data_IF_234817352897
#
_entry.id   IF_234817352897
#
_cell.length_a   1.000
_cell.length_b   1.000
_cell.length_c   1.000
_cell.angle_alpha   90.00
_cell.angle_beta   90.00
_cell.angle_gamma   90.00
#
_symmetry.space_group_name_H-M   'P 1'
#
loop_
_entity.id
_entity.type
_entity.pdbx_description
1 polymer ?
#
# COMPACT_ATOMS: atom_id res chain seq x y z
N UNK A 1 15.70 -7.05 -41.78
CA UNK A 1 15.09 -6.82 -40.23
C UNK A 1 13.71 -6.20 -40.80
N UNK A 2 12.77 -6.64 -39.85
CA UNK A 2 10.79 -5.83 -40.21
C UNK A 2 11.22 -4.63 -39.44
N UNK A 3 10.43 -3.59 -39.89
CA UNK A 3 10.14 -2.46 -39.63
C UNK A 3 9.75 -1.92 -38.05
N UNK A 4 8.87 -3.27 -37.34
CA UNK A 4 8.76 -3.17 -36.21
C UNK A 4 10.29 -4.20 -35.07
N UNK A 5 11.17 -4.50 -35.35
CA UNK A 5 11.89 -4.91 -34.87
C UNK A 5 12.39 -3.71 -33.80
N UNK A 6 13.14 -2.96 -34.47
CA UNK A 6 14.05 -1.84 -33.43
C UNK A 6 13.11 -0.97 -32.71
N UNK A 7 11.45 -0.65 -32.99
CA UNK A 7 10.66 -0.32 -32.27
C UNK A 7 10.26 -0.95 -31.16
N UNK A 8 10.07 -2.32 -31.45
CA UNK A 8 9.82 -3.67 -30.29
C UNK A 8 11.06 -3.62 -29.34
N UNK A 9 11.80 -3.58 -29.79
CA UNK A 9 13.24 -4.27 -29.00
C UNK A 9 13.61 -2.28 -27.98
N UNK A 10 13.53 -1.40 -28.73
CA UNK A 10 12.85 -0.41 -27.55
C UNK A 10 11.90 0.08 -26.66
N UNK A 11 10.82 -1.09 -27.04
CA UNK A 11 9.51 -0.22 -25.93
C UNK A 11 10.05 -1.62 -25.03
N UNK A 12 10.37 -2.79 -25.35
CA UNK A 12 10.85 -3.94 -24.33
C UNK A 12 11.18 -3.33 -23.34
N UNK A 13 12.77 -2.87 -23.58
CA UNK A 13 13.80 -2.07 -23.07
C UNK A 13 13.36 -1.11 -22.13
N UNK A 14 12.54 -0.26 -22.50
CA UNK A 14 12.01 0.99 -21.78
C UNK A 14 11.00 0.22 -20.59
N UNK A 15 9.54 -0.78 -20.86
CA UNK A 15 9.11 -1.71 -20.04
C UNK A 15 10.01 -2.18 -18.62
N UNK A 16 10.91 -2.89 -19.37
CA UNK A 16 11.81 -3.30 -18.20
C UNK A 16 12.73 -2.35 -17.14
N UNK A 17 13.16 -1.01 -18.04
CA UNK A 17 13.74 -0.08 -17.14
C UNK A 17 12.63 0.18 -16.03
N UNK A 18 11.58 0.53 -16.87
CA UNK A 18 10.47 0.83 -16.10
C UNK A 18 10.04 -0.29 -14.67
N UNK A 19 9.80 -1.20 -14.87
CA UNK A 19 10.01 -2.11 -14.14
C UNK A 19 11.38 -2.43 -12.77
N UNK A 20 12.42 -2.34 -13.40
CA UNK A 20 13.06 -2.11 -11.95
C UNK A 20 13.30 -0.91 -11.62
N UNK A 21 12.93 0.32 -12.13
CA UNK A 21 12.59 2.07 -11.13
C UNK A 21 11.38 1.41 -10.52
N UNK A 22 10.62 0.92 -10.94
CA UNK A 22 9.04 0.52 -9.59
C UNK A 22 9.63 -0.40 -9.29
N UNK A 23 10.58 -1.30 -9.03
CA UNK A 23 10.73 -2.67 -7.85
C UNK A 23 11.76 -2.16 -6.80
N UNK A 24 11.44 -0.50 -6.17
CA UNK A 24 11.78 -0.14 -4.96
C UNK A 24 11.34 -0.66 -3.80
N UNK A 25 12.55 -1.60 -3.29
CA UNK A 25 11.92 -2.24 -2.20
C UNK A 25 11.65 -1.09 -0.56
N UNK A 26 10.33 -1.53 -0.75
CA UNK A 26 9.53 -0.63 0.17
C UNK A 26 9.72 -1.29 1.64
N UNK A 27 9.92 -0.70 3.07
CA UNK A 27 10.57 -1.83 3.95
C UNK A 27 8.96 -2.09 4.51
N UNK A 28 8.08 -1.53 3.71
CA UNK A 28 6.54 -2.32 4.34
C UNK A 28 6.07 -3.63 4.17
N UNK A 29 7.08 -4.47 3.99
CA UNK A 29 6.60 -5.90 3.30
C UNK A 29 7.20 -6.06 2.12
N UNK A 30 8.08 -6.84 2.13
CA UNK A 30 7.86 -8.38 1.25
C UNK A 30 7.36 -7.54 -0.39
N UNK A 31 8.60 -8.24 -1.47
CA UNK A 31 9.36 -9.06 -1.43
C UNK A 31 10.39 -9.19 -0.66
N UNK A 32 10.94 -9.25 0.84
CA UNK A 32 12.09 -9.71 0.85
C UNK A 32 13.00 -10.75 -0.14
N UNK A 33 12.87 -11.61 -0.30
CA UNK A 33 13.57 -12.47 -1.05
C UNK A 33 13.87 -12.21 -2.05
N UNK A 34 14.82 -12.61 -2.75
CA UNK A 34 15.79 -12.67 -3.83
C UNK A 34 14.73 -13.35 -4.97
N UNK A 35 14.16 -14.64 -4.87
CA UNK A 35 13.20 -15.05 -5.40
C UNK A 35 11.84 -13.96 -5.85
N UNK A 36 11.50 -13.19 -4.98
CA UNK A 36 10.07 -12.53 -5.05
C UNK A 36 10.43 -11.17 -6.26
N UNK A 37 11.53 -10.93 -6.11
CA UNK A 37 11.84 -9.48 -6.73
C UNK A 37 12.21 -10.67 -8.29
N UNK A 38 12.88 -11.88 -8.54
CA UNK A 38 13.07 -12.29 -9.75
C UNK A 38 11.94 -12.59 -10.82
N UNK A 39 10.74 -13.42 -9.64
CA UNK A 39 9.27 -13.45 -10.18
C UNK A 39 8.87 -12.13 -10.71
N UNK A 40 8.93 -11.24 -10.12
CA UNK A 40 8.69 -9.61 -10.29
C UNK A 40 8.93 -8.95 -11.54
N UNK A 41 10.08 -9.66 -11.94
CA UNK A 41 11.18 -8.87 -13.05
C UNK A 41 10.91 -9.37 -14.11
N UNK A 42 10.47 -10.98 -13.93
CA UNK A 42 10.09 -11.59 -15.06
C UNK A 42 8.84 -11.60 -15.89
N UNK A 43 7.60 -11.20 -14.68
CA UNK A 43 6.11 -10.58 -14.85
C UNK A 43 6.14 -9.73 -15.98
N UNK A 44 7.46 -8.54 -15.03
CA UNK A 44 7.48 -7.36 -15.90
C UNK A 44 8.22 -7.44 -17.09
N UNK A 45 9.18 -8.24 -17.53
CA UNK A 45 9.05 -8.33 -19.24
C UNK A 45 8.35 -8.85 -19.94
N UNK A 46 7.34 -9.94 -19.37
CA UNK A 46 6.22 -10.56 -20.48
C UNK A 46 5.27 -8.90 -20.20
N UNK A 47 5.08 -8.44 -19.54
CA UNK A 47 4.35 -6.89 -19.38
C UNK A 47 4.64 -6.21 -20.60
N UNK A 48 6.03 -6.00 -20.12
CA UNK A 48 6.96 -4.95 -21.32
C UNK A 48 6.70 -5.53 -22.84
N UNK A 49 6.61 -6.90 -23.13
CA UNK A 49 6.53 -7.51 -24.27
C UNK A 49 4.97 -7.26 -24.91
N UNK A 50 4.56 -7.65 -24.16
CA UNK A 50 2.79 -7.29 -24.26
C UNK A 50 2.45 -6.32 -24.98
N UNK A 51 2.77 -5.00 -24.10
CA UNK A 51 2.43 -3.59 -24.33
C UNK A 51 3.20 -3.55 -25.49
N UNK A 52 4.26 -3.91 -25.94
CA UNK A 52 5.01 -3.26 -26.77
C UNK A 52 4.46 -4.04 -28.18
N UNK A 53 3.99 -5.59 -28.50
CA UNK A 53 3.97 -6.17 -29.22
C UNK A 53 2.46 -5.57 -29.93
N UNK A 54 1.41 -5.39 -28.75
CA UNK A 54 0.16 -4.62 -29.31
C UNK A 54 0.06 -3.49 -30.21
N UNK A 55 1.07 -2.67 -30.33
CA UNK A 55 1.11 -1.40 -31.00
C UNK A 55 1.52 -2.22 -32.82
N UNK A 56 2.38 -3.12 -33.22
CA UNK A 56 2.01 -3.53 -34.51
C UNK A 56 1.10 -4.15 -34.59
N UNK A 57 0.63 -4.95 -33.89
CA UNK A 57 -0.58 -5.72 -34.31
C UNK A 57 -2.30 -4.82 -34.57
N UNK A 58 -2.04 -4.05 -33.76
CA UNK A 58 -3.23 -2.80 -34.17
C UNK A 58 -2.66 -2.27 -35.37
N UNK A 59 -1.39 -1.68 -35.27
CA UNK A 59 -1.30 -0.70 -36.78
C UNK A 59 -1.72 -1.96 -38.09
N UNK A 60 -1.21 -3.53 -38.29
CA UNK A 60 -1.50 -4.32 -39.50
C UNK A 60 -2.89 -4.25 -39.38
N UNK A 61 -3.66 -3.92 -37.95
CA UNK A 61 -4.78 -4.55 -38.14
C UNK A 61 -5.88 -5.65 -37.80
N UNK A 62 -4.61 -6.46 -36.64
CA UNK A 62 -5.01 -7.59 -36.78
C UNK A 62 -6.33 -7.78 -35.25
N UNK A 63 -7.37 -7.76 -35.57
CA UNK A 63 -7.79 -7.63 -34.40
C UNK A 63 -8.11 -8.70 -33.26
N UNK A 64 -7.49 -9.72 -33.51
CA UNK A 64 -7.12 -10.67 -32.85
C UNK A 64 -5.70 -9.98 -31.88
N UNK A 65 -5.42 -8.92 -31.83
CA UNK A 65 -4.71 -8.59 -31.04
C UNK A 65 -5.31 -8.31 -29.72
N UNK A 66 -7.00 -7.56 -29.71
CA UNK A 66 -7.33 -7.89 -28.79
C UNK A 66 -7.43 -8.94 -27.62
N UNK A 67 -6.79 -9.98 -28.15
CA UNK A 67 -6.34 -11.58 -26.66
C UNK A 67 -5.28 -10.96 -26.14
N UNK A 68 -4.47 -10.57 -26.99
CA UNK A 68 -3.19 -10.26 -25.99
C UNK A 68 -3.35 -9.21 -24.92
N UNK A 69 -4.46 -8.24 -25.00
CA UNK A 69 -5.09 -7.60 -24.17
C UNK A 69 -5.34 -8.08 -22.82
N UNK A 70 -6.76 -9.17 -23.18
CA UNK A 70 -7.55 -10.38 -22.66
C UNK A 70 -6.34 -11.21 -21.75
N UNK A 71 -5.23 -11.32 -22.25
CA UNK A 71 -4.51 -12.32 -21.63
C UNK A 71 -3.36 -11.59 -20.51
N UNK A 72 -3.25 -10.14 -20.99
CA UNK A 72 -2.41 -9.26 -20.15
C UNK A 72 -3.46 -9.21 -18.69
N UNK A 73 -4.26 -8.90 -19.02
CA UNK A 73 -5.34 -8.68 -17.60
C UNK A 73 -5.52 -10.02 -16.37
N UNK A 74 -5.52 -11.26 -17.83
CA UNK A 74 -5.79 -12.65 -16.33
C UNK A 74 -4.13 -12.68 -15.71
N UNK A 75 -3.40 -12.05 -16.71
CA UNK A 75 -1.82 -12.27 -15.41
C UNK A 75 -1.83 -11.30 -14.63
N UNK A 76 -2.32 -10.02 -14.54
CA UNK A 76 -1.97 -9.57 -13.55
C UNK A 76 -3.28 -9.57 -12.18
N UNK A 77 -4.32 -10.16 -12.83
CA UNK A 77 -5.45 -10.40 -12.17
C UNK A 77 -4.41 -11.68 -11.10
N UNK A 78 -3.90 -12.98 -11.62
CA UNK A 78 -2.97 -13.77 -11.38
C UNK A 78 -1.82 -13.22 -10.75
N UNK A 79 -1.11 -12.31 -10.70
CA UNK A 79 -0.06 -11.75 -10.02
C UNK A 79 -0.68 -11.09 -8.80
N UNK A 80 -1.87 -10.17 -8.69
CA UNK A 80 -3.01 -9.76 -7.16
C UNK A 80 -3.44 -11.15 -6.75
N UNK A 81 -3.46 -12.24 -6.95
CA UNK A 81 -4.10 -12.99 -6.17
C UNK A 81 -2.89 -13.73 -5.59
N UNK A 82 -1.72 -14.45 -6.46
CA UNK A 82 -1.12 -14.78 -5.91
C UNK A 82 0.06 -14.10 -4.59
N UNK A 83 -0.26 -12.77 -4.55
CA UNK A 83 0.32 -12.01 -3.56
C UNK A 83 -0.39 -12.24 -2.56
N UNK A 84 -1.75 -11.52 -2.45
CA UNK A 84 -2.49 -12.13 -2.11
C UNK A 84 -2.66 -13.05 -1.09
N UNK A 85 -3.03 -14.42 -1.81
CA UNK A 85 -2.40 -15.71 -0.87
C UNK A 85 -1.29 -15.69 -0.28
N UNK A 86 -0.58 -15.36 -0.79
CA UNK A 86 0.93 -15.60 -0.07
C UNK A 86 0.72 -14.56 0.92
N UNK A 87 0.98 -13.45 0.83
CA UNK A 87 0.84 -12.46 2.10
C UNK A 87 -0.44 -12.77 3.82
N UNK A 88 -1.26 -13.44 3.14
CA UNK A 88 -2.72 -14.12 3.84
C UNK A 88 -2.09 -15.60 4.57
N UNK A 89 -0.86 -16.12 3.99
CA UNK A 89 -0.62 -17.33 4.34
C UNK A 89 0.46 -17.07 5.94
N UNK A 90 1.49 -16.36 4.74
CA UNK A 90 2.28 -15.40 6.02
C UNK A 90 1.77 -14.48 7.61
N UNK A 91 0.71 -13.92 7.47
CA UNK A 91 -0.10 -13.12 8.12
C UNK A 91 -0.37 -14.00 9.54
N UNK A 92 -0.71 -15.46 9.12
CA UNK A 92 -1.19 -16.03 10.44
C UNK A 92 -0.05 -16.39 11.02
N UNK A 93 1.22 -16.19 11.01
CA UNK A 93 2.30 -15.90 12.19
C UNK A 93 2.75 -15.34 12.85
N UNK A 94 1.93 -14.11 11.86
CA UNK A 94 2.87 -12.99 12.80
C UNK A 94 1.98 -12.21 14.21
N UNK A 95 2.46 -11.99 15.43
CA UNK A 95 2.05 -11.47 16.21
C UNK A 95 1.25 -10.11 16.38
N UNK A 96 1.67 -9.51 15.71
CA UNK A 96 0.34 -8.52 14.57
C UNK A 96 0.19 -8.62 13.69
N UNK A 97 -1.06 -9.16 12.74
CA UNK A 97 -1.37 -9.18 11.54
C UNK A 97 -1.42 -7.98 11.16
N UNK A 98 -1.47 -8.03 9.69
CA UNK A 98 -1.30 -6.90 8.55
C UNK A 98 -3.10 -6.66 8.76
N UNK A 99 -4.01 -8.14 8.01
CA UNK A 99 -5.02 -7.53 8.23
C UNK A 99 -5.57 -7.59 6.75
N UNK A 100 -6.09 -8.17 6.13
CA UNK A 100 -7.29 -8.18 4.74
C UNK A 100 -7.55 -7.18 3.96
N UNK A 101 -7.22 -6.14 4.99
CA UNK A 101 -7.42 -4.70 3.77
C UNK A 101 -6.00 -4.37 3.83
N UNK A 102 -5.33 -4.22 4.11
CA UNK A 102 -4.17 -4.22 4.30
C UNK A 102 -3.27 -4.98 3.16
N UNK A 103 -3.27 -6.36 3.08
CA UNK A 103 -2.90 -7.41 2.20
C UNK A 103 -3.61 -7.01 0.94
N UNK A 104 -4.93 -6.80 0.95
CA UNK A 104 -5.69 -6.62 -0.60
C UNK A 104 -5.12 -5.02 -0.95
N UNK A 105 -4.92 -4.11 -0.63
CA UNK A 105 -4.23 -2.62 -0.82
C UNK A 105 -2.45 -3.24 -1.22
N UNK A 106 -1.68 -3.88 -1.18
CA UNK A 106 -0.53 -4.32 -1.37
C UNK A 106 -0.59 -5.27 -2.74
N UNK A 107 -1.34 -6.37 -3.00
CA UNK A 107 -1.75 -6.91 -3.67
C UNK A 107 -2.43 -6.25 -5.10
N UNK A 108 -2.91 -5.36 -4.51
CA UNK A 108 -3.73 -4.11 -5.75
C UNK A 108 -2.82 -3.51 -6.56
N UNK A 109 -1.29 -2.67 -5.59
CA UNK A 109 -0.22 -2.09 -6.07
C UNK A 109 0.56 -2.84 -6.72
N UNK A 110 0.66 -4.05 -7.08
CA UNK A 110 1.72 -5.22 -7.07
C UNK A 110 0.92 -5.57 -8.84
N UNK A 111 -0.46 -5.03 -9.18
CA UNK A 111 -0.90 -5.48 -10.04
C UNK A 111 -0.84 -3.84 -11.27
N UNK A 112 -1.09 -3.31 -10.34
CA UNK A 112 -1.04 -1.39 -10.74
C UNK A 112 0.31 -1.69 -11.44
N UNK A 113 1.23 -1.75 -10.78
CA UNK A 113 2.87 -1.61 -11.75
C UNK A 113 3.03 -2.41 -12.80
N UNK A 114 1.88 -3.42 -13.03
CA UNK A 114 2.48 -3.91 -14.44
C UNK A 114 1.69 -3.56 -15.06
N UNK A 115 0.62 -2.85 -15.38
CA UNK A 115 -0.63 -1.81 -16.07
C UNK A 115 0.60 -0.53 -16.07
N UNK A 116 1.18 -0.07 -15.60
CA UNK A 116 2.44 0.78 -15.86
C UNK A 116 3.50 0.47 -16.55
N UNK A 117 3.91 -0.44 -16.54
CA UNK A 117 5.16 -1.18 -17.81
C UNK A 117 4.71 -1.37 -19.08
N UNK A 118 3.04 -1.50 -19.17
CA UNK A 118 2.85 -2.06 -20.30
C UNK A 118 1.99 -0.95 -20.86
N UNK A 119 1.79 0.08 -20.26
CA UNK A 119 2.01 1.38 -20.80
C UNK A 119 2.56 2.44 -20.93
N UNK A 120 3.62 2.28 -20.42
CA UNK A 120 5.01 2.73 -20.93
C UNK A 120 5.50 1.81 -22.00
N UNK A 121 5.54 0.47 -21.84
CA UNK A 121 6.12 0.17 -23.39
C UNK A 121 5.53 -0.16 -24.52
N UNK A 122 4.08 0.20 -24.22
CA UNK A 122 3.05 0.49 -25.53
C UNK A 122 2.97 2.29 -25.55
N UNK A 123 3.14 2.80 -25.44
CA UNK A 123 3.28 4.56 -25.95
C UNK A 123 5.32 4.64 -26.24
N UNK A 124 6.08 4.03 -25.31
CA UNK A 124 7.14 4.39 -26.01
C UNK A 124 7.24 3.64 -27.72
N UNK A 125 6.92 2.48 -27.64
CA UNK A 125 6.31 1.66 -28.76
C UNK A 125 6.00 2.49 -30.24
N UNK A 126 4.89 2.72 -29.70
CA UNK A 126 4.15 3.95 -30.68
C UNK A 126 4.62 4.89 -30.81
N UNK A 127 5.08 5.68 -30.23
CA UNK A 127 5.71 7.16 -30.69
C UNK A 127 6.96 6.76 -31.35
N UNK A 128 7.82 5.78 -31.46
CA UNK A 128 8.71 5.30 -32.02
C UNK A 128 8.42 5.43 -33.44
N UNK A 129 7.28 4.07 -33.43
CA UNK A 129 6.70 4.26 -35.15
C UNK A 129 5.97 4.97 -35.63
N UNK A 130 5.29 6.08 -35.15
CA UNK A 130 4.56 7.09 -35.51
C UNK A 130 5.33 8.47 -36.11
N UNK A 131 6.41 8.72 -34.86
CA UNK A 131 7.33 9.93 -35.34
C UNK A 131 8.67 9.33 -35.53
N UNK A 132 9.26 9.04 -34.31
CA UNK A 132 10.38 8.40 -34.45
C UNK A 132 11.27 8.15 -33.32
N UNK A 133 12.48 8.03 -32.99
CA UNK A 133 13.73 7.70 -31.43
C UNK A 133 13.68 8.67 -30.77
N UNK A 134 14.02 9.51 -31.25
CA UNK A 134 13.63 11.38 -30.15
C UNK A 134 12.34 11.44 -29.68
N UNK A 135 11.48 11.46 -30.49
CA UNK A 135 9.86 11.83 -29.89
C UNK A 135 9.79 10.36 -28.81
N UNK A 136 10.57 9.07 -29.28
CA UNK A 136 9.55 7.76 -28.65
C UNK A 136 10.75 8.64 -27.14
N UNK A 137 11.96 8.45 -26.77
CA UNK A 137 12.35 9.23 -25.74
C UNK A 137 11.87 9.77 -25.26
N UNK A 138 11.64 10.88 -25.54
CA UNK A 138 10.60 12.29 -25.07
C UNK A 138 9.35 11.18 -24.09
N UNK A 139 8.76 10.63 -25.10
CA UNK A 139 7.61 10.29 -24.76
C UNK A 139 7.59 9.35 -23.57
N UNK A 140 8.89 8.46 -23.61
CA UNK A 140 9.04 7.28 -22.07
C UNK A 140 9.66 7.73 -20.93
N UNK A 141 10.38 9.13 -21.14
CA UNK A 141 10.52 9.74 -19.85
C UNK A 141 9.06 10.45 -18.93
N UNK A 142 8.28 11.25 -19.96
CA UNK A 142 6.97 10.96 -19.70
C UNK A 142 6.39 10.14 -18.98
N UNK A 143 5.93 9.26 -19.45
CA UNK A 143 5.28 7.92 -19.03
C UNK A 143 6.45 7.40 -17.93
N UNK A 144 7.47 7.77 -17.57
CA UNK A 144 7.91 6.85 -16.27
C UNK A 144 7.65 7.84 -15.37
N UNK A 145 7.61 9.05 -15.45
CA UNK A 145 7.15 10.33 -14.56
C UNK A 145 5.63 10.13 -13.92
N UNK A 146 4.97 9.90 -15.08
CA UNK A 146 3.63 9.30 -14.54
C UNK A 146 3.58 8.26 -14.04
N UNK A 147 4.12 7.00 -14.38
CA UNK A 147 4.26 5.92 -13.73
C UNK A 147 4.53 6.59 -12.22
N UNK A 148 5.62 7.06 -11.94
CA UNK A 148 6.62 7.60 -10.20
C UNK A 148 5.11 7.90 -9.69
N UNK A 149 4.66 8.95 -10.39
CA UNK A 149 3.54 9.90 -9.55
C UNK A 149 2.78 8.88 -8.94
N UNK A 150 1.20 8.07 -9.86
CA UNK A 150 0.72 7.28 -9.84
C UNK A 150 1.15 5.95 -8.89
N UNK A 151 2.52 6.01 -8.95
CA UNK A 151 2.42 4.62 -7.39
C UNK A 151 3.23 5.05 -5.95
N UNK A 152 3.11 7.01 -6.09
CA UNK A 152 2.84 7.13 -5.07
C UNK A 152 1.79 7.82 -4.26
N UNK A 153 1.53 6.46 -3.49
CA UNK A 153 0.14 6.75 -2.63
C UNK A 153 -0.05 7.93 -1.28
N UNK A 154 -0.98 8.10 -0.74
CA UNK A 154 -0.73 9.45 0.17
C UNK A 154 -0.47 8.01 1.88
N UNK A 155 -0.16 9.33 2.63
CA UNK A 155 0.46 8.60 3.72
C UNK A 155 -0.66 9.36 5.04
N UNK A 156 -0.64 8.94 6.29
CA UNK A 156 -1.38 9.40 6.95
C UNK A 156 -1.59 10.95 7.55
N UNK A 157 -0.56 10.98 7.77
CA UNK A 157 0.07 12.55 8.19
C UNK A 157 -0.52 13.73 7.10
N UNK A 158 -0.63 13.31 5.83
CA UNK A 158 -1.67 13.84 4.71
C UNK A 158 -3.16 14.20 5.31
N UNK A 159 -3.78 13.28 6.12
CA UNK A 159 -5.57 13.60 6.22
C UNK A 159 -5.46 13.22 8.12
N UNK A 160 -4.40 12.70 8.97
CA UNK A 160 -4.30 12.95 10.08
C UNK A 160 -3.15 13.64 11.29
N UNK A 161 -3.45 14.25 12.00
CA UNK A 161 -2.25 14.93 12.76
C UNK A 161 -1.88 13.64 14.01
N UNK A 162 -0.50 13.54 13.95
CA UNK A 162 -0.07 12.56 15.09
C UNK A 162 0.37 12.95 16.31
N UNK A 163 0.17 12.39 17.56
CA UNK A 163 0.12 13.58 18.83
C UNK A 163 0.40 12.37 19.58
N UNK A 164 1.85 12.09 20.26
CA UNK A 164 2.17 11.48 21.42
C UNK A 164 1.37 11.61 23.27
N UNK A 165 0.63 10.58 23.32
CA UNK A 165 0.03 10.69 24.31
C UNK A 165 0.54 9.46 25.18
N UNK A 166 1.26 9.60 26.68
CA UNK A 166 1.67 8.74 27.70
C UNK A 166 0.01 7.70 27.95
N UNK A 167 0.37 6.53 28.05
CA UNK A 167 -1.06 5.60 28.28
C UNK A 167 -1.00 5.88 29.65
N UNK A 168 -2.20 5.60 30.45
CA UNK A 168 -2.64 5.88 32.16
C UNK A 168 -3.99 5.12 32.50
N UNK A 169 -3.65 4.63 33.35
CA UNK A 169 -4.78 3.60 34.09
C UNK A 169 -5.81 4.73 34.93
N UNK A 170 -7.13 4.39 34.67
CA UNK A 170 -8.23 4.66 35.59
C UNK A 170 -8.69 3.49 36.29
N UNK A 171 -8.21 3.12 37.44
CA UNK A 171 -8.84 1.37 37.78
C UNK A 171 -8.06 0.55 36.89
N UNK A 172 -8.95 -0.58 36.50
CA UNK A 172 -8.45 -1.19 35.57
C UNK A 172 -8.51 -0.87 34.24
N UNK A 173 -9.14 0.14 33.75
CA UNK A 173 -9.16 0.43 32.14
C UNK A 173 -7.93 1.42 31.84
N UNK A 174 -7.21 0.65 30.70
CA UNK A 174 -6.49 1.35 30.50
C UNK A 174 -6.44 2.44 29.20
N UNK A 175 -6.02 3.42 29.23
CA UNK A 175 -6.65 4.81 28.42
C UNK A 175 -5.03 5.71 27.41
N UNK A 176 -5.53 6.34 26.33
CA UNK A 176 -4.90 7.23 25.47
C UNK A 176 -5.78 8.25 25.62
N UNK A 177 -5.21 9.46 26.16
CA UNK A 177 -6.05 10.52 26.18
C UNK A 177 -7.28 10.10 26.88
N UNK A 178 -8.47 10.45 26.49
CA UNK A 178 -9.79 9.91 27.30
C UNK A 178 -10.51 8.55 26.31
N UNK A 179 -9.34 8.19 25.43
CA UNK A 179 -9.81 7.00 24.80
C UNK A 179 -9.59 5.91 25.54
N UNK A 180 -10.92 5.09 26.09
CA UNK A 180 -10.78 3.36 26.72
C UNK A 180 -10.05 2.60 25.68
N UNK A 181 -9.17 2.14 25.71
CA UNK A 181 -8.29 0.89 24.57
C UNK A 181 -8.93 -0.75 25.18
N UNK A 182 -8.75 -1.11 26.64
CA UNK A 182 -9.15 -2.22 27.48
C UNK A 182 -9.09 -2.55 28.75
N UNK A 183 -9.85 -2.93 29.25
CA UNK A 183 -9.31 -3.50 30.73
C UNK A 183 -8.44 -4.43 30.96
N UNK A 184 -7.79 -4.26 32.13
CA UNK A 184 -6.11 -5.03 32.61
C UNK A 184 -6.29 -5.17 34.25
N UNK A 185 -7.17 -6.61 34.56
CA UNK A 185 -7.35 -6.35 36.11
C UNK A 185 -6.09 -6.34 36.82
N UNK A 186 -4.70 -7.51 36.24
CA UNK A 186 -3.49 -7.80 36.88
C UNK A 186 -2.75 -6.50 37.00
N UNK A 187 -2.20 -6.30 38.26
CA UNK A 187 -1.47 -5.29 38.38
C UNK A 187 0.34 -5.25 37.84
N UNK A 188 0.67 -6.44 38.24
CA UNK A 188 2.00 -6.57 37.02
C UNK A 188 1.57 -6.57 35.43
N UNK A 189 0.81 -6.83 35.37
CA UNK A 189 0.23 -6.58 33.45
C UNK A 189 0.12 -5.04 33.63
N UNK A 190 -0.45 -4.17 34.31
CA UNK A 190 -0.33 -2.56 34.74
C UNK A 190 0.94 -2.05 34.50
N UNK A 191 1.92 -2.34 35.16
CA UNK A 191 3.31 -2.08 35.71
C UNK A 191 3.86 -1.75 34.09
N UNK A 192 4.02 -3.68 33.89
CA UNK A 192 4.80 -3.86 32.42
C UNK A 192 4.35 -2.69 31.01
N UNK A 193 2.61 -2.36 31.04
CA UNK A 193 2.01 -1.93 29.91
C UNK A 193 2.64 -0.75 30.21
N UNK A 194 2.79 0.31 31.62
CA UNK A 194 3.10 1.75 32.19
C UNK A 194 4.45 1.51 31.67
N UNK A 195 5.35 0.59 31.79
CA UNK A 195 7.31 0.72 31.48
C UNK A 195 7.06 0.73 29.90
N UNK A 196 6.43 -0.34 29.03
CA UNK A 196 6.77 -0.75 27.87
C UNK A 196 5.39 0.14 26.72
N UNK A 197 4.70 0.71 27.25
CA UNK A 197 3.58 1.29 26.29
C UNK A 197 3.75 2.69 26.11
N UNK A 198 3.32 2.88 24.49
CA UNK A 198 3.50 3.74 23.90
C UNK A 198 2.10 4.16 23.50
N UNK A 199 1.38 5.59 23.68
CA UNK A 199 0.37 5.90 23.16
C UNK A 199 -0.07 7.13 22.51
N UNK A 200 -0.58 6.75 21.09
CA UNK A 200 -0.64 8.67 20.12
C UNK A 200 -2.49 8.29 19.95
N UNK A 201 -2.83 9.34 19.49
CA UNK A 201 -3.84 10.63 19.13
C UNK A 201 -3.59 10.92 17.75
N UNK A 202 -4.67 10.10 16.90
CA UNK A 202 -5.06 10.37 15.54
C UNK A 202 -6.07 11.74 15.24
N UNK A 203 -5.31 12.76 14.87
CA UNK A 203 -6.66 13.53 15.06
C UNK A 203 -6.84 14.19 13.70
N UNK A 204 -8.22 13.63 12.98
CA UNK A 204 -8.55 14.17 11.36
C UNK A 204 -8.62 15.58 11.07
N UNK A 205 -8.04 15.49 9.81
CA UNK A 205 -7.57 16.79 9.33
C UNK A 205 -8.83 17.33 8.51
N UNK A 206 -10.22 16.45 8.43
CA UNK A 206 -11.61 16.91 7.43
C UNK A 206 -12.36 15.43 8.01
N UNK A 207 -13.88 15.81 7.73
CA UNK A 207 -14.70 14.86 7.59
C UNK A 207 -14.22 13.44 7.06
N UNK A 208 -13.82 13.47 5.28
CA UNK A 208 -13.26 12.29 5.00
C UNK A 208 -12.76 11.61 5.52
N UNK A 209 -11.35 12.38 6.57
CA UNK A 209 -10.04 11.74 6.88
C UNK A 209 -10.84 10.90 8.07
N UNK A 210 -11.91 11.32 8.78
CA UNK A 210 -12.18 11.25 10.07
C UNK A 210 -13.29 9.34 9.79
N UNK A 211 -13.20 9.46 8.54
CA UNK A 211 -14.12 8.00 8.22
C UNK A 211 -12.86 7.30 7.64
N UNK A 212 -11.87 7.97 7.22
CA UNK A 212 -10.85 6.75 7.01
C UNK A 212 -10.27 6.30 7.84
N UNK A 213 -9.81 7.04 9.07
CA UNK A 213 -9.22 6.64 10.30
C UNK A 213 -10.09 5.57 10.41
N UNK A 214 -11.54 5.91 10.94
CA UNK A 214 -12.58 4.70 11.62
C UNK A 214 -12.26 3.60 10.71
N UNK A 215 -11.48 3.25 9.66
CA UNK A 215 -11.83 1.74 9.08
C UNK A 215 -11.00 0.91 9.91
N UNK A 216 -11.29 -0.28 10.13
CA UNK A 216 -10.59 -0.87 11.25
C UNK A 216 -9.58 -1.60 10.65
N UNK A 217 -9.84 -2.09 8.91
CA UNK A 217 -8.13 -2.47 8.51
C UNK A 217 -7.42 -1.08 8.14
N UNK A 218 -7.50 0.24 7.97
CA UNK A 218 -6.65 0.91 8.15
C UNK A 218 -6.28 1.02 9.66
N UNK A 219 -6.75 0.82 10.87
CA UNK A 219 -6.04 0.94 12.00
C UNK A 219 -4.92 -0.33 12.01
N UNK A 220 -5.21 -1.67 11.75
CA UNK A 220 -5.18 -2.89 12.04
C UNK A 220 -3.32 -2.66 11.07
N UNK A 221 -3.25 -1.97 9.73
CA UNK A 221 -2.46 -1.71 9.25
C UNK A 221 -1.10 -0.58 10.21
N UNK A 222 -1.94 0.33 10.54
CA UNK A 222 -1.13 1.45 11.32
C UNK A 222 -0.26 0.14 12.18
N UNK A 223 -0.66 -0.39 13.37
CA UNK A 223 -0.65 -1.23 14.05
C UNK A 223 0.14 -2.47 13.62
N UNK A 224 0.48 -2.97 12.55
CA UNK A 224 0.86 -3.71 11.92
C UNK A 224 2.48 -3.33 11.24
N UNK A 225 2.32 -1.89 11.18
CA UNK A 225 3.30 -1.14 10.35
C UNK A 225 4.54 -0.71 11.73
N UNK A 226 3.88 0.19 12.58
CA UNK A 226 4.97 0.11 13.70
C UNK A 226 5.26 -0.74 14.73
N UNK A 227 4.39 -2.17 14.79
CA UNK A 227 5.02 -3.21 15.57
C UNK A 227 5.80 -4.32 14.89
N UNK A 228 5.74 -3.87 13.58
CA UNK A 228 6.92 -5.01 12.87
C UNK A 228 8.27 -3.91 12.34
N UNK A 229 8.00 -2.33 12.65
CA UNK A 229 9.58 -1.83 12.20
C UNK A 229 9.99 -1.49 13.81
N UNK A 230 9.17 -1.14 15.21
CA UNK A 230 9.53 -1.78 16.31
C UNK A 230 10.05 -2.58 17.26
N UNK A 231 9.44 -3.43 16.46
CA UNK A 231 9.08 -4.87 17.75
C UNK A 231 7.86 -4.54 18.34
N UNK A 232 7.27 -5.58 18.66
CA UNK A 232 6.52 -5.75 19.58
C UNK A 232 7.00 -6.62 21.03
N UNK A 233 6.91 -5.70 22.02
CA UNK A 233 6.46 -6.78 23.91
C UNK A 233 5.40 -7.80 23.67
N UNK A 234 5.49 -8.56 22.82
CA UNK A 234 3.86 -9.67 23.25
C UNK A 234 4.66 -10.87 22.97
N UNK A 235 4.15 -12.10 23.54
CA UNK A 235 4.28 -13.65 22.99
C UNK A 235 2.77 -14.25 22.57
N UNK A 236 2.30 -14.81 21.67
CA UNK A 236 1.49 -15.99 21.48
C UNK A 236 0.58 -15.39 22.90
N UNK A 237 0.42 -16.47 23.66
CA UNK A 237 0.06 -16.74 24.80
C UNK A 237 -0.48 -15.43 25.97
N UNK A 238 -0.08 -14.25 25.42
CA UNK A 238 -0.29 -12.81 26.27
C UNK A 238 -1.72 -11.85 25.80
N UNK A 239 -2.93 -12.32 25.98
CA UNK A 239 -3.79 -11.30 25.28
C UNK A 239 -3.82 -10.04 26.03
N UNK A 240 -2.99 -9.92 26.83
CA UNK A 240 -2.94 -8.14 28.21
C UNK A 240 -2.27 -7.46 27.32
N UNK A 241 -1.33 -8.29 26.22
CA UNK A 241 -0.28 -7.27 25.92
C UNK A 241 -0.41 -7.23 24.18
N UNK A 242 -1.44 -6.80 23.72
CA UNK A 242 -1.78 -6.62 22.94
C UNK A 242 -2.30 -4.95 22.28
N UNK A 243 -1.22 -4.45 20.86
CA UNK A 243 -1.30 -3.61 20.18
C UNK A 243 -2.72 -3.07 19.86
N UNK A 244 -3.27 -2.21 19.93
CA UNK A 244 -4.86 -1.65 20.03
C UNK A 244 -5.09 -0.75 19.34
N UNK A 245 -6.15 -0.34 18.59
CA UNK A 245 -6.58 1.13 18.17
C UNK A 245 -7.91 1.22 18.39
N UNK A 246 -8.65 2.24 19.11
CA UNK A 246 -10.07 2.82 19.46
C UNK A 246 -10.14 3.85 18.95
N UNK A 247 -11.32 4.18 18.41
CA UNK A 247 -11.99 5.21 18.32
C UNK A 247 -13.02 5.76 19.40
N UNK A 248 -12.44 6.93 19.26
CA UNK A 248 -13.61 8.12 20.23
C UNK A 248 -14.88 8.10 19.56
N UNK A 249 -16.29 8.39 19.69
CA UNK A 249 -17.38 7.62 19.57
C UNK A 249 -17.68 9.44 19.18
N UNK A 250 -17.15 10.19 20.12
CA UNK A 250 -17.65 11.80 20.24
C UNK A 250 -17.32 12.81 19.12
N UNK A 251 -15.90 12.58 18.90
CA UNK A 251 -15.19 13.51 18.16
C UNK A 251 -14.13 12.77 16.81
N UNK A 252 -14.49 11.29 17.33
CA UNK A 252 -13.84 10.33 16.03
C UNK A 252 -12.27 10.37 15.97
N UNK A 253 -11.25 10.84 16.86
CA UNK A 253 -10.36 10.92 17.13
C UNK A 253 -10.38 9.14 17.21
N UNK A 254 -8.65 8.55 16.44
CA UNK A 254 -8.49 7.55 17.32
C UNK A 254 -7.13 7.25 18.39
N UNK A 255 -6.87 6.52 19.45
CA UNK A 255 -6.17 6.07 19.85
C UNK A 255 -5.09 4.90 19.84
N UNK A 256 -4.23 5.01 19.47
CA UNK A 256 -3.19 3.87 19.11
C UNK A 256 -2.75 3.38 20.60
N UNK A 257 -2.65 2.35 20.91
CA UNK A 257 -1.65 1.52 21.87
C UNK A 257 -0.75 0.82 21.49
N UNK A 258 0.50 0.85 21.66
CA UNK A 258 1.49 0.13 20.89
C UNK A 258 2.41 0.02 22.34
N UNK A 259 2.95 -1.80 22.11
CA UNK A 259 4.15 -1.98 23.04
C UNK A 259 5.52 -2.62 22.22
N UNK A 260 5.98 -1.47 21.82
CA UNK A 260 7.46 -1.76 21.10
C UNK A 260 8.30 -2.41 22.44
N UNK A 261 9.98 -3.10 21.42
CA UNK A 261 10.46 -3.65 21.80
C UNK A 261 11.30 -2.26 22.02
N UNK A 262 11.60 -1.24 20.81
CA UNK A 262 12.44 -0.42 20.59
C UNK A 262 11.73 0.53 20.95
N UNK A 263 12.07 1.39 22.49
CA UNK A 263 11.06 2.68 22.92
C UNK A 263 11.94 3.81 22.35
N UNK A 264 11.01 4.50 20.72
CA UNK A 264 11.59 5.84 20.52
C UNK A 264 10.57 6.21 19.94
N UNK A 265 9.69 7.36 20.57
CA UNK A 265 8.95 8.62 20.59
C UNK A 265 8.60 8.75 19.34
N UNK A 266 9.51 9.03 18.91
CA UNK A 266 10.08 10.14 17.21
C UNK A 266 10.15 9.25 16.16
N UNK A 267 10.61 8.01 16.91
CA UNK A 267 10.26 7.15 15.80
C UNK A 267 9.08 6.44 15.11
N UNK A 268 8.63 6.14 16.08
CA UNK A 268 7.04 5.48 16.08
C UNK A 268 6.50 6.51 15.63
N UNK A 269 6.33 7.27 16.37
CA UNK A 269 5.13 8.65 15.34
C UNK A 269 5.54 9.01 14.00
N UNK A 270 6.92 8.91 13.64
CA UNK A 270 7.12 9.00 12.23
C UNK A 270 7.07 7.61 11.39
N UNK A 271 6.67 6.44 11.67
CA UNK A 271 6.19 5.57 11.14
C UNK A 271 4.53 5.47 11.15
N UNK A 272 4.13 5.70 11.97
CA UNK A 272 2.28 6.44 12.00
C UNK A 272 2.11 7.12 10.91
N UNK A 273 2.73 8.13 11.06
CA UNK A 273 2.89 9.29 9.90
C UNK A 273 2.88 9.39 8.73
N UNK A 274 4.16 8.13 8.64
CA UNK A 274 4.40 7.62 7.10
C UNK A 274 3.14 6.62 6.65
N UNK A 275 2.51 5.37 7.51
CA UNK A 275 1.79 4.45 7.09
C UNK A 275 0.84 4.69 6.21
N UNK A 276 0.68 4.46 5.24
CA UNK A 276 -0.39 4.13 4.07
C UNK A 276 -1.72 4.38 4.08
N UNK A 277 -2.49 5.49 3.29
CA UNK A 277 -3.98 5.27 3.37
C UNK A 277 -4.37 3.94 2.38
N UNK A 278 -5.06 3.11 2.97
CA UNK A 278 -5.54 2.01 2.24
C UNK A 278 -6.71 2.93 1.07
N UNK A 279 -6.82 2.40 -0.05
CA UNK A 279 -7.75 2.57 -1.18
C UNK A 279 -8.87 2.24 -0.54
N UNK A 280 -9.24 0.98 -0.04
CA UNK A 280 -10.65 -0.02 0.16
C UNK A 280 -10.78 0.86 1.36
N UNK A 281 -10.13 1.85 2.48
CA UNK A 281 -10.49 2.38 3.46
C UNK A 281 -10.93 3.79 3.28
N UNK A 282 -10.59 4.38 1.82
CA UNK A 282 -10.96 5.33 1.57
C UNK A 282 -12.51 5.83 1.35
N UNK A 283 -13.24 6.51 2.15
CA UNK A 283 -14.22 7.33 1.73
C UNK A 283 -14.25 7.96 1.78
N UNK A 284 -15.30 8.53 1.01
CA UNK A 284 -15.30 9.88 0.44
C UNK A 284 -17.08 10.77 0.42
N UNK A 285 -17.81 10.47 1.64
CA UNK A 285 -19.36 11.21 2.25
C UNK A 285 -19.89 12.24 1.68
N UNK A 286 -18.33 13.54 1.79
CA UNK A 286 -19.09 14.89 1.48
C UNK A 286 -18.95 15.01 -0.53
N UNK A 287 -18.58 13.84 -1.32
CA UNK A 287 -19.11 13.73 -2.35
C UNK A 287 -20.48 13.58 -3.02
N UNK A 288 -21.17 12.73 -1.69
CA UNK A 288 -22.17 11.87 -1.79
C UNK A 288 -23.54 12.74 -1.53
N UNK A 289 -23.27 13.88 -0.64
CA UNK A 289 -23.91 14.88 -0.05
C UNK A 289 -24.87 16.29 -1.18
N UNK A 290 -23.80 16.14 -2.93
CA UNK A 290 -24.49 16.37 -3.57
C UNK A 290 -25.33 15.81 -4.64
N UNK A 291 -26.02 14.74 -4.69
CA UNK A 291 -26.79 14.04 -5.13
C UNK A 291 -28.39 13.88 -4.50
N UNK A 292 -28.22 14.67 -3.95
CA UNK A 292 -29.39 15.05 -3.51
C UNK A 292 -30.01 16.95 -4.47
N UNK A 293 -30.74 16.93 -5.20
CA UNK A 293 -31.04 17.48 -6.22
C UNK A 293 -31.58 17.06 -7.20
N UNK A 294 -33.56 17.16 -6.80
CA UNK A 294 -33.86 16.34 -7.30
C UNK A 294 -35.27 15.96 -6.41
N UNK A 295 -35.20 17.35 -6.02
CA UNK A 295 -36.99 17.00 -5.94
C UNK A 295 -37.22 18.51 -6.83
#
# INVERSE_FOLDING_TARGET
MNEYTFPILYGVVVGVLTRLYLLRTDYRQYPTYLHGKTIHIALGVIAAGLGTIAVPAIMEKEFTAITFLALAASQFREVRNMERNTLNELDQYELVPRGKTYIEGIAIVFEGRNYLVIFTSFFSTLAYLIWNVWAAMVVSVICLFIAHRLMTGNRLKDIADVEYVKPHFEGAGLYVDNIYIMNIGLQARREEILRYGMGFILTPKNFNARTTIANLGQRQAILHDVSSALGVYRDSGTPALVPLAKRDLNDGRVGIFILPQVNDIEKAKKIIENAPILENAIRMPKKRQFIRKGE
#
